data_IF_211192679103
#
_entry.id   IF_211192679103
#
_cell.length_a   1.000
_cell.length_b   1.000
_cell.length_c   1.000
_cell.angle_alpha   90.00
_cell.angle_beta   90.00
_cell.angle_gamma   90.00
#
_symmetry.space_group_name_H-M   'P 1'
#
loop_
_entity.id
_entity.type
_entity.pdbx_description
1 polymer ?
#
# COMPACT_ATOMS: atom_id res chain seq x y z
N UNK A 1 -2.05 18.05 4.91
CA UNK A 1 -3.24 17.66 3.75
C UNK A 1 -4.13 16.29 3.52
N UNK A 2 -5.09 15.85 3.39
CA UNK A 2 -5.30 14.60 2.73
C UNK A 2 -4.64 14.25 1.11
N UNK A 3 -4.14 12.82 0.52
CA UNK A 3 -4.57 12.38 -0.55
C UNK A 3 -5.29 11.38 -0.77
N UNK A 4 -6.33 11.61 -1.80
CA UNK A 4 -7.00 10.18 -2.00
C UNK A 4 -6.36 9.67 -3.65
N UNK A 5 -6.98 9.32 -4.32
CA UNK A 5 -7.51 8.30 -5.48
C UNK A 5 -6.06 8.56 -6.03
N UNK A 6 -6.11 9.44 -7.57
CA UNK A 6 -4.84 9.82 -8.37
C UNK A 6 -3.90 10.35 -7.83
N UNK A 7 -4.08 11.03 -7.08
CA UNK A 7 -3.17 11.96 -6.05
C UNK A 7 -1.95 10.75 -5.48
N UNK A 8 -2.96 9.92 -4.42
CA UNK A 8 -1.89 9.46 -4.02
C UNK A 8 -1.36 8.31 -4.39
N UNK A 9 -1.75 8.09 -5.60
CA UNK A 9 -0.94 7.23 -6.69
C UNK A 9 0.23 7.54 -7.25
N UNK A 10 0.38 8.93 -7.77
CA UNK A 10 0.87 9.76 -8.32
C UNK A 10 1.60 9.86 -7.43
N UNK A 11 2.15 10.29 -5.98
CA UNK A 11 2.53 10.23 -4.82
C UNK A 11 3.46 9.18 -4.73
N UNK A 12 2.87 7.68 -4.74
CA UNK A 12 3.70 6.27 -4.15
C UNK A 12 4.47 6.62 -5.43
N UNK A 13 4.46 6.94 -6.61
CA UNK A 13 5.29 6.87 -7.69
C UNK A 13 6.44 7.74 -7.54
N UNK A 14 6.37 8.93 -6.98
CA UNK A 14 7.21 9.84 -6.98
C UNK A 14 6.83 10.56 -5.81
N UNK A 15 7.08 10.66 -4.64
CA UNK A 15 7.06 11.08 -3.65
C UNK A 15 8.02 12.45 -3.15
N UNK A 16 7.35 13.34 -3.00
CA UNK A 16 7.81 14.79 -2.57
C UNK A 16 8.78 14.66 -1.67
N UNK A 17 10.01 14.82 -1.75
CA UNK A 17 10.86 14.93 -0.64
C UNK A 17 11.48 16.08 0.43
N UNK A 18 10.69 17.08 -0.28
CA UNK A 18 10.45 18.23 0.54
C UNK A 18 9.09 18.69 1.65
N UNK A 19 8.43 17.52 2.06
CA UNK A 19 7.36 17.35 2.86
C UNK A 19 8.15 16.86 3.96
N UNK A 20 7.82 17.24 5.18
CA UNK A 20 8.16 16.91 6.67
C UNK A 20 7.72 15.48 7.17
N UNK A 21 6.41 15.42 6.91
CA UNK A 21 5.78 13.69 6.85
C UNK A 21 4.93 13.43 5.95
N UNK A 22 4.51 12.27 6.31
CA UNK A 22 3.73 10.70 5.69
C UNK A 22 3.22 10.32 6.22
N UNK A 23 2.06 10.21 6.70
CA UNK A 23 1.29 8.70 7.37
C UNK A 23 0.55 8.18 6.22
N UNK A 24 0.78 6.69 6.10
CA UNK A 24 0.36 5.87 5.06
C UNK A 24 -1.02 4.92 6.66
N UNK A 25 -1.90 4.86 6.70
CA UNK A 25 -2.98 4.46 7.26
C UNK A 25 -3.81 3.53 6.89
N UNK A 26 -4.41 2.09 7.25
CA UNK A 26 -5.17 1.10 6.35
C UNK A 26 -5.25 0.03 7.25
N UNK A 27 -6.55 -0.35 7.31
CA UNK A 27 -7.28 -1.58 7.71
C UNK A 27 -6.35 -3.25 7.58
N UNK A 28 -5.87 -2.90 5.83
CA UNK A 28 -4.57 -4.00 5.75
C UNK A 28 -3.36 -3.58 5.66
N UNK A 29 -3.05 -4.12 6.63
CA UNK A 29 -1.40 -4.15 6.84
C UNK A 29 -0.45 -4.35 5.74
N UNK A 30 -0.65 -5.09 5.16
CA UNK A 30 -0.12 -6.03 4.33
C UNK A 30 0.43 -4.56 3.06
N UNK A 31 -0.68 -3.89 2.64
CA UNK A 31 -1.07 -3.11 1.54
C UNK A 31 -0.56 -1.95 2.22
N UNK A 32 -0.86 -1.10 3.42
CA UNK A 32 0.26 -0.44 4.26
C UNK A 32 1.51 -0.52 4.34
N UNK A 33 2.24 -1.71 4.22
CA UNK A 33 3.54 -2.13 4.49
C UNK A 33 4.06 -1.93 2.76
N UNK A 34 3.23 -2.46 2.13
CA UNK A 34 3.60 -2.44 0.34
C UNK A 34 3.74 -0.70 0.20
N UNK A 35 2.45 -0.14 0.32
CA UNK A 35 2.86 1.48 0.11
C UNK A 35 4.06 1.89 0.94
N UNK A 36 3.99 1.87 2.07
CA UNK A 36 5.64 2.23 2.71
C UNK A 36 6.64 1.63 2.05
N UNK A 37 6.81 0.71 1.70
CA UNK A 37 7.84 0.23 0.94
C UNK A 37 8.51 0.82 -0.34
N UNK A 38 7.02 1.43 -0.77
CA UNK A 38 7.17 2.03 -2.39
C UNK A 38 7.94 3.30 -2.28
N UNK A 39 7.01 3.99 -1.03
CA UNK A 39 7.76 5.40 -0.88
C UNK A 39 8.85 5.73 -0.33
N UNK A 40 9.33 4.73 0.92
CA UNK A 40 10.75 4.61 1.04
C UNK A 40 11.98 4.59 -0.04
N UNK A 41 11.60 3.32 -0.69
CA UNK A 41 12.61 2.72 -1.71
C UNK A 41 12.40 3.83 -2.70
N UNK A 42 11.67 5.04 -3.67
CA UNK A 42 11.45 5.58 -4.19
C UNK A 42 12.12 7.29 -3.37
N UNK A 43 12.09 7.39 -1.95
CA UNK A 43 13.01 8.62 -1.89
C UNK A 43 14.76 8.22 -1.34
N UNK A 44 15.27 7.23 -1.01
CA UNK A 44 16.06 6.70 -0.36
C UNK A 44 17.04 5.86 -1.60
N UNK A 45 16.55 5.49 -2.39
CA UNK A 45 16.88 4.60 -3.57
C UNK A 45 17.29 3.27 -2.85
N UNK A 46 17.82 2.29 -3.99
CA UNK A 46 18.39 0.91 -3.59
C UNK A 46 19.33 0.84 -2.54
N UNK A 47 20.44 1.69 -2.16
CA UNK A 47 21.24 1.87 -1.64
C UNK A 47 21.02 2.67 0.20
N UNK A 48 19.62 3.20 0.10
CA UNK A 48 19.25 3.33 1.62
C UNK A 48 19.52 2.93 2.63
N UNK A 49 19.31 1.99 2.47
CA UNK A 49 19.20 1.32 4.32
C UNK A 49 21.00 0.72 4.17
N UNK A 50 21.57 0.09 3.19
CA UNK A 50 23.06 0.35 3.21
C UNK A 50 23.80 1.88 3.85
N UNK A 51 23.69 2.49 3.31
CA UNK A 51 24.02 3.81 3.63
C UNK A 51 23.49 4.68 4.83
N UNK A 52 22.83 3.67 5.12
CA UNK A 52 22.14 4.09 6.79
C UNK A 52 21.24 5.38 6.38
N UNK A 53 20.56 5.84 5.69
CA UNK A 53 19.55 6.97 5.23
C UNK A 53 18.39 6.49 5.67
N UNK A 54 17.49 5.19 5.81
CA UNK A 54 16.50 4.80 6.94
C UNK A 54 16.89 4.28 7.74
N UNK A 55 16.35 5.14 8.95
CA UNK A 55 15.87 4.97 9.97
C UNK A 55 14.74 4.04 10.55
N UNK A 56 14.73 2.98 11.17
CA UNK A 56 13.65 2.57 11.61
C UNK A 56 13.21 2.45 12.92
N UNK A 57 12.19 2.93 13.67
CA UNK A 57 11.77 2.82 14.85
C UNK A 57 10.70 2.36 15.22
N UNK A 58 10.33 1.37 16.49
CA UNK A 58 8.87 0.84 16.95
C UNK A 58 8.23 1.55 17.53
N UNK A 59 6.62 1.69 16.84
CA UNK A 59 5.55 2.72 18.20
C UNK A 59 6.26 2.46 19.95
N UNK A 60 6.61 1.33 19.90
CA UNK A 60 6.46 0.55 21.26
C UNK A 60 8.11 1.30 21.94
N UNK A 61 8.83 1.39 20.95
CA UNK A 61 10.41 2.26 21.69
C UNK A 61 10.11 3.43 21.59
N UNK A 62 9.64 4.26 20.53
CA UNK A 62 9.51 5.78 20.76
C UNK A 62 8.54 6.19 21.74
N UNK A 63 7.34 5.47 22.25
CA UNK A 63 6.78 5.52 23.31
C UNK A 63 7.36 5.67 24.91
N UNK A 64 8.63 5.08 24.85
CA UNK A 64 9.54 4.78 26.10
C UNK A 64 10.74 5.51 25.92
N UNK A 65 10.95 6.22 24.93
CA UNK A 65 12.13 7.22 24.66
C UNK A 65 11.53 8.20 23.39
N UNK A 66 10.73 9.31 23.58
CA UNK A 66 10.63 10.29 22.77
C UNK A 66 11.38 11.07 21.74
N UNK A 67 12.75 10.83 22.72
CA UNK A 67 13.33 11.94 21.90
C UNK A 67 14.35 11.22 20.34
N UNK A 68 14.36 9.68 20.18
CA UNK A 68 14.69 9.11 19.16
C UNK A 68 14.03 9.58 18.18
N UNK A 69 12.54 9.71 18.00
CA UNK A 69 12.03 10.21 16.76
C UNK A 69 13.20 11.99 16.30
N UNK A 70 13.33 12.87 17.03
CA UNK A 70 13.58 13.97 17.01
C UNK A 70 15.11 13.69 16.78
N UNK A 71 16.11 12.85 17.26
CA UNK A 71 17.11 12.86 16.86
C UNK A 71 17.36 12.11 15.52
N UNK A 72 16.58 11.17 15.17
CA UNK A 72 16.79 10.55 14.30
C UNK A 72 16.58 11.33 12.84
N UNK A 73 15.58 12.35 12.67
CA UNK A 73 15.32 13.18 11.77
C UNK A 73 16.56 14.33 11.58
N UNK A 74 17.20 14.35 12.74
CA UNK A 74 18.40 16.02 12.71
C UNK A 74 19.72 14.86 12.90
N UNK A 75 19.90 13.63 12.69
CA UNK A 75 21.10 12.98 12.72
C UNK A 75 21.85 13.17 11.23
N UNK A 76 22.74 13.53 11.23
CA UNK A 76 23.46 14.26 10.01
C UNK A 76 23.96 12.51 9.35
N UNK A 77 23.81 12.36 8.15
CA UNK A 77 24.00 11.27 7.71
C UNK A 77 25.42 11.49 7.05
N UNK A 78 26.78 9.93 6.66
CA UNK A 78 27.43 9.64 6.14
C UNK A 78 27.61 10.43 4.74
N UNK A 79 26.81 10.10 4.09
CA UNK A 79 25.81 9.94 2.57
C UNK A 79 25.19 10.95 2.31
N UNK A 80 25.36 11.41 1.18
CA UNK A 80 24.74 12.65 0.64
C UNK A 80 23.36 12.00 0.43
N UNK A 81 22.11 12.50 0.16
CA UNK A 81 20.90 12.33 -0.53
C UNK A 81 19.62 12.56 0.69
N UNK A 82 18.34 12.06 0.51
CA UNK A 82 17.06 11.91 1.85
C UNK A 82 17.32 11.20 2.13
N UNK A 83 17.02 11.53 3.34
CA UNK A 83 17.12 10.86 4.40
C UNK A 83 15.43 10.22 4.94
N UNK A 84 14.92 9.28 5.67
CA UNK A 84 14.13 8.30 6.42
C UNK A 84 13.91 8.54 7.58
N UNK A 85 13.20 8.82 8.38
CA UNK A 85 13.06 8.02 10.00
C UNK A 85 11.25 7.60 9.83
N UNK A 86 11.53 6.50 10.04
CA UNK A 86 10.23 5.19 9.45
C UNK A 86 9.72 5.21 10.83
N UNK A 87 8.41 5.95 11.40
CA UNK A 87 7.81 5.20 12.36
C UNK A 87 6.75 4.07 12.13
N UNK A 88 6.96 2.72 12.55
CA UNK A 88 5.69 1.49 12.61
C UNK A 88 5.20 1.62 13.57
N UNK A 89 3.77 1.24 12.81
CA UNK A 89 2.50 0.95 14.29
C UNK A 89 2.04 2.21 14.59
N UNK A 90 1.96 3.19 14.50
CA UNK A 90 1.93 4.35 15.40
C UNK A 90 0.49 4.48 15.86
N UNK A 91 0.06 4.96 16.96
CA UNK A 91 -1.10 5.10 17.36
C UNK A 91 -1.43 6.95 17.84
N UNK A 92 -2.88 7.32 18.38
CA UNK A 92 -3.14 8.35 18.70
C UNK A 92 -2.25 8.55 19.89
N UNK A 93 -1.98 7.27 20.63
CA UNK A 93 -0.65 7.97 21.63
C UNK A 93 0.55 8.67 21.42
N UNK A 94 1.03 8.74 20.12
CA UNK A 94 2.25 9.44 19.76
C UNK A 94 2.08 10.55 18.74
N UNK A 95 1.05 11.18 19.13
CA UNK A 95 0.63 12.32 18.31
C UNK A 95 1.04 13.68 18.33
N UNK A 96 1.07 13.46 19.94
CA UNK A 96 2.42 14.67 20.42
C UNK A 96 3.64 14.35 19.83
N UNK A 97 3.95 13.61 20.28
CA UNK A 97 5.88 13.08 19.87
C UNK A 97 5.91 13.86 18.02
N UNK A 98 4.69 12.83 17.69
CA UNK A 98 4.83 13.13 16.39
C UNK A 98 5.07 14.54 15.47
N UNK A 99 3.88 15.08 16.37
CA UNK A 99 3.33 16.49 16.12
C UNK A 99 4.76 17.49 16.82
N UNK A 100 5.10 17.18 17.64
CA UNK A 100 6.59 18.14 17.80
C UNK A 100 7.44 18.07 16.86
N UNK A 101 8.09 16.74 16.47
CA UNK A 101 9.02 16.58 15.42
C UNK A 101 8.24 16.60 14.19
N UNK A 102 7.24 16.61 13.38
CA UNK A 102 6.95 17.57 12.49
C UNK A 102 6.98 19.24 12.58
N UNK A 103 6.48 19.56 13.34
CA UNK A 103 6.76 20.84 13.86
C UNK A 103 7.93 21.51 13.83
N UNK A 104 9.22 20.40 14.18
CA UNK A 104 10.45 21.16 14.46
C UNK A 104 11.55 20.72 13.43
N UNK A 105 10.62 20.07 12.16
CA UNK A 105 11.44 19.63 10.78
C UNK A 105 11.45 20.93 10.58
N UNK A 106 12.81 20.91 8.91
CA UNK A 106 13.04 21.93 8.17
C UNK A 106 13.91 21.33 7.02
N UNK A 107 14.05 21.85 5.74
CA UNK A 107 14.62 21.30 4.84
C UNK A 107 15.82 21.17 5.04
N UNK A 108 16.27 19.51 4.55
CA UNK A 108 17.30 18.94 4.66
C UNK A 108 17.65 18.00 5.82
N UNK A 109 16.40 18.37 6.78
CA UNK A 109 15.75 16.95 7.65
C UNK A 109 15.48 15.66 7.41
N UNK A 110 15.58 14.80 7.98
CA UNK A 110 15.31 13.36 7.58
C UNK A 110 13.33 13.29 7.42
N UNK A 111 12.88 13.00 5.87
CA UNK A 111 11.55 12.80 6.19
C UNK A 111 10.87 12.27 7.13
N UNK A 112 9.75 12.43 7.87
CA UNK A 112 8.97 11.26 9.01
C UNK A 112 8.29 10.79 7.94
N UNK A 113 8.22 9.25 8.00
CA UNK A 113 6.91 8.20 7.46
C UNK A 113 7.00 7.25 8.57
N UNK A 114 5.49 7.40 8.45
CA UNK A 114 4.49 6.57 9.70
C UNK A 114 3.55 5.56 9.06
N UNK A 115 3.68 4.86 9.57
CA UNK A 115 2.27 3.74 9.49
C UNK A 115 1.53 3.89 10.52
N UNK A 116 -0.05 3.78 10.48
CA UNK A 116 -0.58 2.78 11.53
C UNK A 116 -1.71 1.78 10.73
N UNK A 117 -2.11 1.42 11.41
CA UNK A 117 -3.73 0.40 11.42
C UNK A 117 -4.81 1.20 10.50
N UNK A 118 -5.81 1.13 11.08
CA UNK A 118 -6.99 1.99 10.60
C UNK A 118 -7.26 2.82 11.36
N UNK A 119 -7.63 3.59 11.43
CA UNK A 119 -7.48 5.34 12.12
C UNK A 119 -8.76 5.79 11.64
N UNK A 120 -9.73 5.92 12.53
CA UNK A 120 -11.01 6.77 12.73
C UNK A 120 -11.37 8.14 11.87
N UNK A 121 -12.15 8.89 11.81
CA UNK A 121 -12.08 9.96 11.50
C UNK A 121 -11.39 11.10 12.12
N UNK A 122 -12.03 10.70 13.57
CA UNK A 122 -11.75 11.15 15.04
C UNK A 122 -10.10 11.16 15.38
N UNK A 123 -9.39 10.50 14.98
CA UNK A 123 -8.31 10.42 15.45
C UNK A 123 -7.43 11.08 15.24
N UNK A 124 -6.43 11.61 16.43
CA UNK A 124 -5.64 12.50 16.50
C UNK A 124 -4.67 12.61 15.46
N UNK A 125 -3.40 11.66 15.41
CA UNK A 125 -2.89 10.93 14.45
C UNK A 125 -2.67 11.50 13.09
N UNK A 126 -4.67 10.94 12.75
CA UNK A 126 -4.98 11.29 11.04
C UNK A 126 -4.87 12.72 11.12
N UNK A 127 -5.96 13.23 12.19
CA UNK A 127 -5.86 14.69 12.81
C UNK A 127 -4.40 15.42 12.20
N UNK A 128 -3.95 15.26 12.85
CA UNK A 128 -2.28 15.87 13.29
C UNK A 128 -2.06 16.01 11.54
N UNK A 129 -1.84 14.89 10.48
CA UNK A 129 -1.77 14.89 9.44
C UNK A 129 -2.20 16.13 8.74
N UNK A 130 -3.61 15.50 8.71
CA UNK A 130 -4.38 16.11 7.96
C UNK A 130 -4.72 17.89 7.81
N UNK A 131 -3.84 18.01 9.08
CA UNK A 131 -4.11 19.63 9.40
C UNK A 131 -2.47 20.31 9.34
N UNK A 132 -1.97 19.56 8.89
CA UNK A 132 -0.70 20.09 8.81
C UNK A 132 -0.13 20.64 7.99
N UNK A 133 0.72 21.56 7.63
CA UNK A 133 0.50 22.33 6.12
C UNK A 133 1.39 21.37 5.38
N UNK A 134 2.56 21.28 5.64
CA UNK A 134 4.00 20.21 5.33
C UNK A 134 3.46 18.40 5.14
N UNK A 135 2.83 18.77 5.88
CA UNK A 135 2.30 16.84 6.05
C UNK A 135 1.65 16.11 5.06
N UNK A 136 1.38 15.12 4.81
CA UNK A 136 0.66 13.97 4.12
C UNK A 136 -0.28 12.83 4.65
N UNK A 137 -1.69 12.96 4.58
CA UNK A 137 -2.31 12.04 5.23
C UNK A 137 -2.52 10.97 4.10
N UNK A 138 -2.40 9.67 3.64
CA UNK A 138 -2.86 9.21 2.78
C UNK A 138 -3.62 7.52 3.45
N UNK A 139 -4.87 7.10 3.49
CA UNK A 139 -5.82 6.49 3.84
C UNK A 139 -5.43 5.10 2.64
N UNK A 140 -5.25 4.11 3.27
CA UNK A 140 -5.23 2.70 2.12
C UNK A 140 -6.45 2.02 2.50
N UNK A 141 -7.13 1.85 2.01
CA UNK A 141 -8.48 1.50 2.20
C UNK A 141 -8.40 0.19 0.93
N UNK A 142 -8.77 -1.14 1.65
CA UNK A 142 -9.23 -2.32 0.83
C UNK A 142 -10.17 -2.39 -0.11
N UNK A 143 -10.22 -1.42 -0.74
CA UNK A 143 -11.18 -1.24 -2.22
C UNK A 143 -10.75 -2.02 -2.89
N UNK A 144 -11.32 -2.70 -3.67
CA UNK A 144 -11.03 -4.02 -4.73
C UNK A 144 -10.03 -3.00 -5.56
N UNK A 145 -8.75 -3.87 -6.50
CA UNK A 145 -7.71 -2.94 -7.34
C UNK A 145 -8.57 -2.45 -8.66
N UNK A 146 -8.66 -0.97 -8.79
CA UNK A 146 -9.11 -0.63 -9.79
C UNK A 146 -9.11 -1.21 -11.37
N UNK A 147 -9.54 -1.21 -12.33
CA UNK A 147 -8.70 -1.59 -13.68
C UNK A 147 -7.42 -1.11 -13.81
N UNK A 148 -7.69 0.46 -13.87
CA UNK A 148 -6.44 0.97 -14.01
C UNK A 148 -5.14 0.50 -13.14
N UNK A 149 -5.61 -0.07 -12.11
CA UNK A 149 -4.23 -0.63 -11.41
C UNK A 149 -4.43 -2.05 -11.60
N UNK A 150 -5.33 -2.92 -11.72
CA UNK A 150 -5.30 -4.42 -12.53
C UNK A 150 -4.15 -4.48 -14.18
N UNK A 151 -4.64 -3.54 -15.12
CA UNK A 151 -4.03 -3.29 -16.07
C UNK A 151 -2.27 -2.78 -16.52
N UNK A 152 -2.09 -2.04 -15.04
CA UNK A 152 -0.74 -2.10 -15.04
C UNK A 152 0.13 -2.55 -14.56
N UNK A 153 -0.50 -3.73 -13.69
CA UNK A 153 0.26 -4.55 -12.63
C UNK A 153 0.48 -5.93 -13.95
N UNK A 154 -0.25 -6.00 -14.65
CA UNK A 154 -0.65 -7.05 -16.18
C UNK A 154 0.54 -6.63 -17.06
N UNK A 155 1.16 -5.22 -17.42
CA UNK A 155 2.04 -4.59 -18.12
C UNK A 155 2.97 -5.12 -17.29
N UNK A 156 3.18 -4.74 -15.77
CA UNK A 156 4.78 -4.99 -15.58
C UNK A 156 4.97 -6.22 -15.20
N UNK A 157 3.76 -7.31 -15.52
CA UNK A 157 4.69 -8.43 -15.68
C UNK A 157 4.55 -8.83 -16.66
N UNK A 158 4.35 -8.30 -18.44
CA UNK A 158 4.76 -8.50 -19.63
C UNK A 158 3.57 -9.18 -20.17
N UNK A 159 2.40 -8.46 -19.46
CA UNK A 159 1.14 -9.31 -20.28
C UNK A 159 0.21 -8.15 -20.79
N UNK A 160 0.67 -7.84 -22.23
CA UNK A 160 0.18 -6.73 -23.11
C UNK A 160 -1.17 -7.33 -23.52
N UNK A 161 -1.88 -8.80 -24.00
CA UNK A 161 -2.55 -9.25 -24.80
C UNK A 161 -3.61 -9.81 -23.61
N UNK A 162 -4.69 -9.34 -23.45
CA UNK A 162 -5.52 -10.16 -22.47
C UNK A 162 -6.84 -9.87 -22.68
N UNK A 163 -7.95 -11.58 -22.93
CA UNK A 163 -9.31 -11.19 -23.56
C UNK A 163 -10.14 -10.50 -22.07
N UNK A 164 -11.20 -10.04 -22.74
CA UNK A 164 -11.79 -9.20 -22.31
C UNK A 164 -12.57 -10.07 -21.12
N UNK A 165 -12.91 -10.81 -20.78
CA UNK A 165 -13.51 -12.03 -20.09
C UNK A 165 -12.42 -12.76 -19.06
N UNK A 166 -11.13 -13.10 -19.70
CA UNK A 166 -10.28 -12.47 -18.59
C UNK A 166 -9.70 -11.69 -17.84
N UNK A 167 -9.93 -10.54 -18.49
CA UNK A 167 -9.65 -9.16 -17.48
C UNK A 167 -11.09 -9.29 -16.60
N UNK A 168 -12.43 -9.84 -16.52
CA UNK A 168 -13.59 -9.36 -15.59
C UNK A 168 -13.35 -10.55 -14.63
N UNK A 169 -12.43 -11.57 -15.31
CA UNK A 169 -12.30 -13.00 -14.38
C UNK A 169 -11.28 -12.44 -13.15
N UNK A 170 -10.18 -11.48 -13.29
CA UNK A 170 -9.43 -10.68 -12.60
C UNK A 170 -9.85 -10.04 -11.82
N UNK A 171 -10.83 -8.96 -12.15
CA UNK A 171 -11.75 -7.81 -11.75
C UNK A 171 -12.47 -8.58 -10.34
N UNK A 172 -12.99 -10.15 -10.75
CA UNK A 172 -13.68 -10.72 -9.65
C UNK A 172 -12.84 -11.17 -8.74
N UNK A 173 -12.06 -11.90 -8.92
CA UNK A 173 -10.88 -12.54 -8.22
C UNK A 173 -10.37 -11.05 -7.11
N UNK A 174 -10.03 -9.59 -7.99
CA UNK A 174 -9.51 -8.90 -7.09
C UNK A 174 -10.82 -8.54 -6.05
N UNK A 175 -12.14 -8.18 -6.12
CA UNK A 175 -13.04 -8.30 -4.94
C UNK A 175 -13.31 -9.25 -4.04
N UNK A 176 -12.71 -10.33 -4.32
CA UNK A 176 -13.39 -11.73 -3.60
C UNK A 176 -11.94 -12.24 -2.71
N UNK A 177 -10.33 -11.72 -2.98
CA UNK A 177 -9.45 -12.05 -2.25
C UNK A 177 -9.03 -10.91 -1.57
N UNK A 178 -7.96 -11.17 -0.44
CA UNK A 178 -6.66 -10.35 -0.15
C UNK A 178 -5.89 -9.75 -1.01
N UNK A 179 -5.87 -8.59 -0.99
CA UNK A 179 -4.67 -8.11 -1.73
C UNK A 179 -3.11 -8.87 -1.93
N UNK A 180 -3.02 -9.95 -0.94
CA UNK A 180 -1.65 -10.43 -1.19
C UNK A 180 -1.94 -11.33 -1.59
N UNK A 181 -3.09 -12.24 -1.79
CA UNK A 181 -3.30 -13.64 -2.60
C UNK A 181 -3.62 -12.88 -3.73
N UNK A 182 -4.53 -12.14 -4.09
CA UNK A 182 -4.53 -11.67 -5.66
C UNK A 182 -3.41 -11.15 -6.67
N UNK A 183 -2.33 -10.44 -5.92
CA UNK A 183 -1.03 -10.15 -6.05
C UNK A 183 -0.30 -11.72 -6.36
N UNK A 184 0.02 -12.78 -5.50
CA UNK A 184 0.12 -13.93 -6.11
C UNK A 184 -1.20 -14.51 -7.44
N UNK A 185 -1.92 -14.23 -7.67
CA UNK A 185 -2.49 -14.67 -8.26
C UNK A 185 -1.94 -13.83 -9.95
N UNK A 186 -2.26 -12.80 -9.38
CA UNK A 186 -1.17 -11.99 -11.47
C UNK A 186 0.25 -12.66 -11.55
N UNK A 187 0.76 -13.03 -10.20
CA UNK A 187 2.31 -13.65 -10.33
C UNK A 187 2.49 -15.22 -11.05
N UNK A 188 1.56 -15.66 -10.58
CA UNK A 188 1.03 -17.34 -11.36
C UNK A 188 0.84 -16.65 -12.91
N UNK A 189 0.09 -16.14 -12.78
CA UNK A 189 -0.69 -15.97 -14.22
C UNK A 189 0.34 -15.55 -15.24
N UNK A 190 1.33 -14.44 -14.74
CA UNK A 190 2.62 -13.84 -15.42
C UNK A 190 3.54 -15.04 -15.66
N UNK A 191 3.75 -16.13 -14.82
CA UNK A 191 4.77 -17.69 -14.84
C UNK A 191 3.64 -17.94 -16.12
N UNK A 192 2.88 -18.88 -16.04
CA UNK A 192 1.77 -19.51 -16.79
C UNK A 192 2.11 -18.79 -18.28
N UNK A 193 1.87 -17.91 -18.45
CA UNK A 193 2.04 -17.18 -19.50
C UNK A 193 3.64 -16.57 -19.97
N UNK A 194 4.66 -17.33 -19.18
CA UNK A 194 5.85 -16.81 -19.63
C UNK A 194 6.22 -17.85 -21.09
N UNK A 195 6.82 -16.93 -21.86
CA UNK A 195 7.01 -17.42 -23.56
C UNK A 195 5.88 -17.91 -24.41
N UNK A 196 4.56 -17.38 -23.67
CA UNK A 196 3.31 -17.70 -24.49
C UNK A 196 2.82 -16.06 -25.41
N UNK A 197 2.69 -16.02 -26.40
CA UNK A 197 2.30 -14.62 -27.09
C UNK A 197 0.67 -14.71 -26.74
N UNK A 198 0.01 -15.75 -26.84
CA UNK A 198 -1.16 -16.31 -27.19
C UNK A 198 -2.04 -14.42 -25.99
N UNK A 199 -3.18 -14.15 -26.18
CA UNK A 199 -3.99 -13.44 -25.33
C UNK A 199 -4.22 -14.52 -24.29
N UNK A 200 -4.34 -13.67 -22.80
CA UNK A 200 -4.93 -14.41 -21.70
C UNK A 200 -6.44 -14.43 -21.69
N UNK A 201 -6.79 -16.47 -21.21
CA UNK A 201 -8.02 -16.33 -21.30
C UNK A 201 -8.19 -17.17 -19.67
N UNK A 202 -9.73 -16.89 -20.00
CA UNK A 202 -10.32 -17.12 -18.60
C UNK A 202 -10.16 -18.47 -18.28
N UNK A 203 -10.19 -19.33 -18.56
CA UNK A 203 -9.47 -20.79 -18.15
C UNK A 203 -8.19 -20.57 -17.65
N UNK A 204 -7.13 -20.31 -17.80
CA UNK A 204 -5.95 -19.54 -17.66
C UNK A 204 -5.93 -18.91 -16.09
N UNK A 205 -6.72 -17.86 -15.94
CA UNK A 205 -7.12 -17.20 -14.66
C UNK A 205 -7.23 -17.83 -13.62
N UNK A 206 -8.35 -18.90 -13.64
CA UNK A 206 -8.98 -19.76 -13.39
C UNK A 206 -7.69 -21.14 -12.89
N UNK A 207 -7.24 -21.26 -13.89
CA UNK A 207 -5.97 -22.29 -13.07
C UNK A 207 -5.15 -21.68 -12.36
N UNK A 208 -4.92 -20.20 -11.88
CA UNK A 208 -4.17 -19.88 -11.22
C UNK A 208 -4.82 -19.43 -9.76
N UNK A 209 -6.15 -19.31 -9.80
CA UNK A 209 -7.17 -18.88 -8.93
C UNK A 209 -6.39 -19.85 -7.87
N UNK A 210 -7.05 -19.23 -6.21
CA UNK A 210 -6.54 -20.21 -4.99
C UNK A 210 -8.29 -21.38 -5.22
N UNK A 211 -7.77 -22.39 -4.93
CA UNK A 211 -9.13 -23.55 -5.02
C UNK A 211 -9.96 -23.09 -3.90
N UNK A 212 -10.32 -22.21 -3.06
CA UNK A 212 -11.04 -21.51 -2.37
C UNK A 212 -12.10 -20.33 -2.79
N UNK A 213 -11.47 -20.10 -4.10
CA UNK A 213 -13.01 -19.31 -4.67
C UNK A 213 -13.26 -19.89 -5.68
N UNK A 214 -13.16 -20.90 -6.34
CA UNK A 214 -13.87 -22.33 -6.73
C UNK A 214 -14.90 -22.37 -6.41
N UNK A 215 -15.12 -23.16 -4.99
CA UNK A 215 -16.10 -23.49 -4.37
C UNK A 215 -17.18 -22.51 -3.67
N UNK A 216 -16.84 -20.72 -3.75
CA UNK A 216 -17.62 -19.81 -3.41
C UNK A 216 -18.15 -19.90 -4.76
N UNK A 217 -17.95 -20.06 -5.99
CA UNK A 217 -18.53 -19.48 -7.36
C UNK A 217 -19.56 -20.37 -7.86
N UNK A 218 -19.42 -21.78 -7.49
CA UNK A 218 -20.22 -22.90 -7.08
C UNK A 218 -21.09 -23.30 -6.75
N UNK A 219 -21.36 -22.43 -4.94
CA UNK A 219 -22.66 -22.44 -4.70
C UNK A 219 -23.59 -21.35 -5.07
N UNK A 220 -23.00 -20.04 -5.90
CA UNK A 220 -23.67 -19.01 -6.36
C UNK A 220 -24.19 -19.43 -7.54
N UNK A 221 -23.92 -20.29 -7.95
CA UNK A 221 -24.63 -20.84 -8.98
C UNK A 221 -25.37 -22.05 -9.18
N UNK A 222 -25.82 -22.58 -8.08
CA UNK A 222 -26.33 -23.56 -7.80
C UNK A 222 -28.08 -22.80 -6.94
N UNK A 223 -27.73 -21.83 -6.66
CA UNK A 223 -29.19 -20.85 -6.09
C UNK A 223 -30.34 -20.51 -6.52
N UNK A 224 -30.10 -21.29 -8.13
CA UNK A 224 -31.41 -20.58 -9.21
C UNK A 224 -31.82 -21.50 -9.50
N UNK A 225 -32.43 -22.95 -8.73
CA UNK A 225 -33.71 -23.63 -9.02
C UNK A 225 -35.12 -23.27 -9.02
N UNK A 226 -36.00 -23.22 -10.20
CA UNK A 226 -37.25 -22.97 -10.14
C UNK A 226 -37.67 -24.02 -9.22
N UNK A 227 -38.66 -23.24 -8.27
CA UNK A 227 -39.86 -23.72 -7.55
C UNK A 227 -40.77 -24.48 -8.47
N UNK A 228 -40.89 -26.46 -7.71
CA UNK A 228 -41.84 -27.13 -8.93
C UNK A 228 -43.17 -26.46 -8.11
N UNK A 229 -43.81 -26.42 -9.29
CA UNK A 229 -45.28 -25.96 -9.77
C UNK A 229 -46.02 -27.71 -9.81
N UNK A 230 -46.57 -27.67 -8.50
CA UNK A 230 -47.97 -28.50 -8.00
C UNK A 230 -48.99 -28.72 -8.95
N UNK A 231 -49.33 -29.48 -9.17
CA UNK A 231 -51.11 -29.68 -10.15
C UNK A 231 -52.10 -29.47 -8.90
#
# INVERSE_FOLDING_TARGET
MKLTGRDAQAFFRKPDASRAGVLLYGEDAMRVAHRRQEVIAALVGPEGEAEMRLTRIQALELRRDPAMLLDAIKAQGFFPGPRVAFVEDAGDGLSDVIGTALGDWRDGDAQIIVTAGQLAAKSKLRKLFESHHNALAIGIYSDPPGRDEIEAALRAAGLEQVDRAAFEALEGLGRALDPGDFRQVLEKVALYKLDDPTPLAPEEVAACAPASTATRSARNATSVLPAPTSP
#
